data_IF_410148979270
#
_entry.id   IF_410148979270
#
_cell.length_a   1.000
_cell.length_b   1.000
_cell.length_c   1.000
_cell.angle_alpha   90.00
_cell.angle_beta   90.00
_cell.angle_gamma   90.00
#
_symmetry.space_group_name_H-M   'P 1'
#
loop_
_entity.id
_entity.type
_entity.pdbx_description
1 polymer ?
#
# COMPACT_ATOMS: atom_id res chain seq x y z
N UNK A 1 -75.24 10.87 -2.38
CA UNK A 1 -73.85 12.17 -1.92
C UNK A 1 -73.30 11.69 -1.07
N UNK A 2 -73.99 11.32 0.49
CA UNK A 2 -72.52 10.92 1.40
C UNK A 2 -72.21 9.40 1.10
N UNK A 3 -71.88 8.65 0.61
CA UNK A 3 -70.97 7.38 0.00
C UNK A 3 -70.14 7.68 -0.92
N UNK A 4 -70.59 8.79 -1.85
CA UNK A 4 -69.17 9.49 -2.86
C UNK A 4 -68.14 10.51 -1.75
N UNK A 5 -68.85 11.15 -0.60
CA UNK A 5 -68.08 11.60 0.03
C UNK A 5 -66.75 10.69 0.80
N UNK A 6 -67.72 9.64 1.51
CA UNK A 6 -66.85 8.92 2.38
C UNK A 6 -65.96 8.09 1.01
N UNK A 7 -66.06 8.16 0.07
CA UNK A 7 -65.31 7.42 -0.97
C UNK A 7 -63.61 8.49 -1.00
N UNK A 8 -64.53 10.13 -1.03
CA UNK A 8 -63.38 10.49 -1.64
C UNK A 8 -62.43 11.16 -0.55
N UNK A 9 -63.28 11.24 0.99
CA UNK A 9 -62.45 11.12 2.50
C UNK A 9 -61.16 9.85 2.72
N UNK A 10 -62.00 8.85 2.27
CA UNK A 10 -60.64 7.83 2.10
C UNK A 10 -60.07 7.31 1.09
N UNK A 11 -60.08 8.13 0.06
CA UNK A 11 -59.08 7.98 -0.97
C UNK A 11 -58.28 9.82 -0.80
N UNK A 12 -58.23 10.66 0.15
CA UNK A 12 -57.48 11.42 0.50
C UNK A 12 -56.85 10.98 1.89
N UNK A 13 -57.57 10.27 2.71
CA UNK A 13 -56.70 9.47 3.98
C UNK A 13 -55.29 8.62 3.14
N UNK A 14 -55.66 7.99 1.84
CA UNK A 14 -55.03 7.13 1.64
C UNK A 14 -53.30 7.82 0.86
N UNK A 15 -54.08 8.78 -0.13
CA UNK A 15 -53.06 9.65 -0.65
C UNK A 15 -51.83 10.29 0.13
N UNK A 16 -52.62 11.38 1.52
CA UNK A 16 -51.51 11.55 2.36
C UNK A 16 -50.17 10.20 2.92
N UNK A 17 -51.14 8.99 3.24
CA UNK A 17 -50.35 7.69 3.67
C UNK A 17 -49.40 7.45 3.17
N UNK A 18 -49.76 7.20 1.62
CA UNK A 18 -48.97 6.98 0.57
C UNK A 18 -47.77 8.01 0.59
N UNK A 19 -48.24 9.66 0.23
CA UNK A 19 -47.09 11.05 0.46
C UNK A 19 -46.42 10.44 1.21
N UNK A 20 -46.41 9.89 2.46
CA UNK A 20 -45.58 10.04 4.46
C UNK A 20 -44.55 8.94 3.43
N UNK A 21 -45.50 8.03 3.18
CA UNK A 21 -44.46 6.53 3.38
C UNK A 21 -43.34 6.70 1.66
N UNK A 22 -43.97 7.45 0.92
CA UNK A 22 -43.00 7.72 -0.19
C UNK A 22 -41.69 8.63 0.49
N UNK A 23 -42.06 9.75 1.27
CA UNK A 23 -41.08 10.63 1.83
C UNK A 23 -40.55 10.21 2.38
N UNK A 24 -40.27 9.00 3.28
CA UNK A 24 -40.10 8.09 4.43
C UNK A 24 -39.14 7.48 3.30
N UNK A 25 -39.39 6.90 2.37
CA UNK A 25 -38.62 6.06 1.21
C UNK A 25 -37.94 6.92 0.51
N UNK A 26 -37.80 8.14 0.23
CA UNK A 26 -36.83 9.03 -0.42
C UNK A 26 -35.65 9.53 0.90
N UNK A 27 -36.29 9.56 1.80
CA UNK A 27 -35.39 10.09 2.86
C UNK A 27 -34.36 8.83 3.13
N UNK A 28 -34.88 7.06 3.48
CA UNK A 28 -34.50 6.40 3.39
C UNK A 28 -33.07 5.66 2.28
N UNK A 29 -33.67 6.12 0.94
CA UNK A 29 -32.70 5.92 -0.31
C UNK A 29 -31.39 6.84 -0.16
N UNK A 30 -31.82 8.39 0.23
CA UNK A 30 -30.88 9.01 -0.07
C UNK A 30 -29.53 8.75 1.47
N UNK A 31 -29.85 8.11 2.17
CA UNK A 31 -29.31 7.84 3.30
C UNK A 31 -28.44 6.58 2.79
N UNK A 32 -29.37 5.74 2.62
CA UNK A 32 -28.50 4.51 1.78
C UNK A 32 -27.05 4.41 0.61
N UNK A 33 -27.75 5.83 -0.56
CA UNK A 33 -27.10 6.49 -1.23
C UNK A 33 -25.75 7.02 -0.89
N UNK A 34 -25.95 7.99 0.70
CA UNK A 34 -24.62 8.12 1.36
C UNK A 34 -23.38 6.90 1.86
N UNK A 35 -24.40 6.27 2.62
CA UNK A 35 -23.50 5.33 3.19
C UNK A 35 -22.74 4.37 2.30
N UNK A 36 -23.26 4.36 1.09
CA UNK A 36 -22.37 3.43 -0.16
C UNK A 36 -21.36 4.31 -1.16
N UNK A 37 -21.33 5.41 -0.86
CA UNK A 37 -20.00 6.45 -1.13
C UNK A 37 -19.32 6.43 -0.02
N UNK A 38 -20.02 6.40 1.19
CA UNK A 38 -18.68 6.37 2.26
C UNK A 38 -17.86 5.37 2.25
N UNK A 39 -18.63 3.79 2.33
CA UNK A 39 -18.33 2.70 2.14
C UNK A 39 -17.26 2.63 1.07
N UNK A 40 -17.57 3.06 -0.25
CA UNK A 40 -16.37 2.43 -1.32
C UNK A 40 -15.25 3.74 -1.28
N UNK A 41 -15.19 4.87 -0.69
CA UNK A 41 -14.55 5.72 -0.25
C UNK A 41 -13.25 5.00 0.87
N UNK A 42 -14.35 4.46 1.74
CA UNK A 42 -13.43 3.46 2.95
C UNK A 42 -12.72 2.18 2.56
N UNK A 43 -13.06 1.77 1.23
CA UNK A 43 -12.44 0.71 0.24
C UNK A 43 -11.63 1.31 -0.16
N UNK A 44 -11.35 2.05 -0.96
CA UNK A 44 -10.79 2.78 -1.44
C UNK A 44 -9.17 3.43 -0.52
N UNK A 45 -9.61 4.07 0.22
CA UNK A 45 -8.66 4.31 1.13
C UNK A 45 -8.05 3.20 1.81
N UNK A 46 -8.45 2.02 2.15
CA UNK A 46 -7.97 0.86 2.81
C UNK A 46 -7.23 0.38 1.57
N UNK A 47 -7.37 0.46 0.55
CA UNK A 47 -6.07 -0.29 -0.62
C UNK A 47 -5.17 0.50 -0.81
N UNK A 48 -5.83 1.91 -0.97
CA UNK A 48 -4.19 2.69 -0.64
C UNK A 48 -2.79 2.55 0.33
N UNK A 49 -3.78 2.22 2.14
CA UNK A 49 -3.08 1.71 2.65
C UNK A 49 -2.41 0.64 2.46
N UNK A 50 -2.96 -0.64 2.52
CA UNK A 50 -2.62 -1.99 2.01
C UNK A 50 -1.17 -1.67 0.96
N UNK A 51 -1.68 -1.20 0.05
CA UNK A 51 -0.64 -0.87 -0.60
C UNK A 51 1.07 -0.31 -0.52
N UNK A 52 0.54 0.69 1.09
CA UNK A 52 1.50 1.20 1.25
C UNK A 52 2.23 0.06 2.44
N UNK A 53 1.48 -0.14 2.86
CA UNK A 53 2.17 -1.56 3.80
C UNK A 53 2.74 -2.74 3.37
N UNK A 54 2.36 -2.89 1.79
CA UNK A 54 3.37 -3.56 1.18
C UNK A 54 4.74 -3.08 0.52
N UNK A 55 4.42 -2.07 0.59
CA UNK A 55 6.06 -1.13 0.19
C UNK A 55 6.79 -0.99 1.38
N UNK A 56 6.04 -0.75 2.67
CA UNK A 56 6.92 -0.67 4.25
C UNK A 56 7.40 -2.05 4.19
N UNK A 57 6.91 -3.20 4.27
CA UNK A 57 7.27 -4.37 4.31
C UNK A 57 8.03 -5.02 3.42
N UNK A 58 8.29 -4.76 2.07
CA UNK A 58 9.16 -4.51 0.94
C UNK A 58 10.62 -4.33 1.52
N UNK A 59 10.67 -2.90 1.97
CA UNK A 59 11.14 -1.77 2.56
C UNK A 59 12.30 -2.50 4.10
N UNK A 60 11.00 -3.08 4.51
CA UNK A 60 11.50 -3.54 6.05
C UNK A 60 12.46 -4.69 5.42
N UNK A 61 11.96 -5.42 4.39
CA UNK A 61 12.79 -6.88 4.20
C UNK A 61 14.14 -6.96 3.23
N UNK A 62 14.38 -5.61 2.20
CA UNK A 62 14.97 -4.85 2.07
C UNK A 62 15.90 -4.59 2.96
N UNK A 63 15.93 -3.60 3.88
CA UNK A 63 17.04 -3.58 5.06
C UNK A 63 17.36 -4.34 5.81
N UNK A 64 16.97 -5.62 6.01
CA UNK A 64 17.02 -6.97 6.74
C UNK A 64 18.41 -7.84 5.60
N UNK A 65 17.87 -7.71 4.08
CA UNK A 65 18.97 -8.07 3.35
C UNK A 65 19.86 -7.56 3.23
N UNK A 66 19.94 -6.33 3.46
CA UNK A 66 21.26 -5.47 3.48
C UNK A 66 22.31 -5.51 4.59
N UNK A 67 21.29 -5.60 5.11
CA UNK A 67 22.08 -5.28 6.74
C UNK A 67 22.82 -6.77 7.03
N UNK A 68 22.03 -7.96 6.21
CA UNK A 68 22.59 -9.53 6.87
C UNK A 68 23.89 -9.29 5.53
N UNK A 69 23.59 -8.80 4.47
CA UNK A 69 24.83 -8.82 3.58
C UNK A 69 26.29 -8.00 3.71
N UNK A 70 25.77 -7.14 5.00
CA UNK A 70 27.11 -6.22 5.41
C UNK A 70 27.81 -7.06 6.54
N UNK A 71 26.87 -7.70 7.62
CA UNK A 71 27.58 -8.58 8.67
C UNK A 71 28.24 -9.35 8.25
N UNK A 72 27.65 -10.45 7.47
CA UNK A 72 28.06 -11.43 7.17
C UNK A 72 29.64 -11.45 6.35
N UNK A 73 30.62 -12.43 6.98
CA UNK A 73 32.04 -12.59 6.43
C UNK A 73 31.58 -13.15 5.11
N UNK A 74 32.91 -12.92 3.84
CA UNK A 74 32.51 -13.36 3.09
C UNK A 74 32.68 -14.90 3.14
N UNK A 75 31.75 -15.50 2.09
CA UNK A 75 31.22 -16.78 2.32
C UNK A 75 29.94 -17.25 1.69
N UNK A 76 29.74 -18.47 1.59
CA UNK A 76 28.88 -19.09 0.60
C UNK A 76 27.32 -18.49 0.75
N UNK A 77 26.90 -18.00 2.13
CA UNK A 77 25.75 -17.63 2.89
C UNK A 77 25.76 -15.79 2.71
N UNK A 78 26.82 -15.44 1.95
CA UNK A 78 27.00 -13.77 1.47
C UNK A 78 26.69 -14.27 0.39
N UNK A 79 27.24 -14.85 -0.49
CA UNK A 79 27.14 -15.16 -2.16
C UNK A 79 25.05 -15.67 -2.76
N UNK A 80 24.63 -16.15 -1.70
CA UNK A 80 23.47 -16.56 -1.38
C UNK A 80 22.63 -15.47 -1.52
N UNK A 81 23.09 -14.38 -0.89
CA UNK A 81 22.24 -13.28 -0.41
C UNK A 81 22.54 -12.11 -2.23
N UNK A 82 22.84 -12.46 -3.34
CA UNK A 82 23.35 -11.38 -4.31
C UNK A 82 22.35 -12.02 -5.03
N UNK A 83 21.82 -12.84 -5.29
CA UNK A 83 20.71 -13.05 -6.19
C UNK A 83 19.53 -12.44 -5.81
N UNK A 84 19.36 -12.28 -4.02
CA UNK A 84 17.96 -11.78 -3.60
C UNK A 84 17.84 -10.32 -3.69
N UNK A 85 19.38 -9.59 -3.51
CA UNK A 85 19.82 -8.12 -3.43
C UNK A 85 19.66 -7.70 -4.72
N UNK A 86 19.91 -8.42 -5.88
CA UNK A 86 19.54 -8.48 -7.83
C UNK A 86 17.74 -7.79 -8.07
N UNK A 87 17.03 -9.05 -6.86
CA UNK A 87 15.77 -9.06 -7.55
C UNK A 87 14.59 -8.03 -7.21
N UNK A 88 15.38 -7.87 -5.52
CA UNK A 88 14.68 -6.66 -4.21
C UNK A 88 15.12 -5.20 -4.79
N UNK A 89 16.31 -4.89 -5.39
CA UNK A 89 16.39 -3.69 -5.83
C UNK A 89 16.90 -3.63 -7.54
N UNK A 90 16.80 -4.21 -8.09
CA UNK A 90 16.81 -4.34 -9.82
C UNK A 90 17.35 -3.78 -10.08
N UNK A 91 18.80 -4.59 -9.62
CA UNK A 91 20.38 -4.33 -10.22
C UNK A 91 20.59 -4.74 -11.28
N UNK A 92 21.10 -3.65 -12.14
CA UNK A 92 22.20 -3.81 -13.33
C UNK A 92 22.88 -5.11 -13.29
N UNK A 93 23.41 -5.97 -14.63
CA UNK A 93 24.13 -6.63 -14.78
C UNK A 93 25.58 -6.47 -13.62
N UNK A 94 26.21 -5.03 -14.21
CA UNK A 94 27.43 -4.68 -13.71
C UNK A 94 27.08 -4.48 -11.98
N UNK A 95 26.35 -3.97 -11.75
CA UNK A 95 25.79 -3.63 -10.06
C UNK A 95 26.22 -5.11 -9.67
N UNK A 96 25.30 -6.58 -10.21
CA UNK A 96 25.33 -7.76 -9.55
C UNK A 96 27.02 -8.14 -9.65
N UNK A 97 27.83 -7.94 -10.70
CA UNK A 97 29.21 -8.72 -10.53
C UNK A 97 30.01 -7.44 -9.33
N UNK A 98 29.93 -6.43 -9.59
CA UNK A 98 30.66 -5.72 -8.02
C UNK A 98 30.08 -6.16 -6.76
N UNK A 99 28.40 -6.98 -6.48
CA UNK A 99 28.61 -7.33 -5.07
C UNK A 99 28.94 -8.71 -5.55
N UNK A 100 28.93 -9.62 -6.36
CA UNK A 100 29.73 -10.90 -6.39
C UNK A 100 31.08 -10.89 -6.05
N UNK A 101 31.77 -10.07 -6.72
CA UNK A 101 32.87 -9.65 -6.49
C UNK A 101 33.50 -9.80 -4.85
N UNK A 102 32.52 -8.59 -3.97
CA UNK A 102 32.75 -8.47 -3.22
C UNK A 102 32.59 -9.63 -1.86
N UNK A 103 31.51 -10.14 -2.45
CA UNK A 103 30.91 -11.66 -1.56
C UNK A 103 31.47 -12.78 -1.88
N UNK A 104 32.56 -13.27 -2.84
CA UNK A 104 33.67 -14.04 -3.17
C UNK A 104 34.71 -13.55 -2.62
N UNK A 105 34.84 -12.60 -2.41
CA UNK A 105 36.26 -12.28 -1.22
C UNK A 105 37.52 -12.15 -2.12
N UNK A 106 37.93 -11.00 -2.39
CA UNK A 106 40.08 -11.28 -2.80
C UNK A 106 40.51 -11.68 -1.78
N UNK A 107 41.12 -12.53 -1.68
CA UNK A 107 42.44 -12.99 -0.68
C UNK A 107 43.43 -11.93 -0.59
N UNK A 108 43.68 -10.53 -1.02
CA UNK A 108 44.42 -10.12 -1.37
C UNK A 108 44.72 -9.49 0.30
N UNK A 109 45.89 -9.23 0.36
CA UNK A 109 45.96 -8.40 1.43
C UNK A 109 46.45 -6.86 1.10
N UNK A 110 46.26 -6.17 1.67
CA UNK A 110 47.00 -4.84 1.42
C UNK A 110 45.86 -3.92 0.53
N UNK A 111 45.41 -3.04 1.05
CA UNK A 111 45.22 -1.28 0.92
C UNK A 111 43.87 -0.82 -0.76
N UNK A 112 43.20 -0.61 -0.34
CA UNK A 112 42.50 0.64 -0.61
C UNK A 112 41.28 1.19 -0.37
N UNK A 113 42.01 2.13 0.94
CA UNK A 113 40.46 2.94 1.67
C UNK A 113 39.56 3.62 0.38
N UNK A 114 38.61 3.40 -0.41
CA UNK A 114 37.54 2.99 -0.68
C UNK A 114 36.29 3.20 -0.21
N UNK A 115 36.57 3.49 1.31
CA UNK A 115 35.49 2.94 2.18
C UNK A 115 34.47 3.98 2.25
N UNK A 116 33.44 4.09 2.87
CA UNK A 116 32.29 5.06 2.52
C UNK A 116 32.07 5.96 3.16
N UNK A 117 33.12 6.63 3.02
CA UNK A 117 33.51 7.77 3.91
C UNK A 117 32.90 9.12 2.05
N UNK A 118 33.81 8.19 1.08
CA UNK A 118 33.34 9.49 -0.35
C UNK A 118 31.83 9.36 -0.36
N UNK A 119 31.29 8.76 -0.05
CA UNK A 119 29.70 9.19 -0.53
C UNK A 119 28.90 9.51 0.93
N UNK A 120 29.43 9.38 2.15
CA UNK A 120 28.91 9.99 3.09
C UNK A 120 28.38 12.08 2.71
N UNK A 121 29.57 12.48 1.78
CA UNK A 121 29.81 13.58 2.02
C UNK A 121 28.56 14.38 0.80
N UNK A 122 28.23 13.35 0.09
CA UNK A 122 26.91 13.93 -0.87
C UNK A 122 25.85 14.05 -0.19
N UNK A 123 25.50 13.20 1.01
CA UNK A 123 24.46 13.20 2.01
C UNK A 123 24.59 14.32 3.16
N UNK A 124 25.81 15.09 3.44
CA UNK A 124 25.66 16.16 4.32
C UNK A 124 24.97 17.41 3.51
N UNK A 125 24.94 17.35 2.25
CA UNK A 125 25.10 18.80 1.87
C UNK A 125 23.51 19.02 1.79
N UNK A 126 22.44 18.62 2.35
CA UNK A 126 21.26 19.61 2.16
C UNK A 126 20.77 20.33 3.31
#
# INVERSE_FOLDING_TARGET
>A
MARLEAKLSAGEMRIQQLTTLLHESEAENAKLTQLSDALKEEIRRSVRNEVREKHMENTEYMKNVILKFLLLKNGEERKHLVPVLKTVLQLSPSETSQLELLAFGDEGEGGSQAGWGSYLHLWSSR
#
